data_IF_800546307598
#
_entry.id   IF_800546307598
#
_cell.length_a   1.000
_cell.length_b   1.000
_cell.length_c   1.000
_cell.angle_alpha   90.00
_cell.angle_beta   90.00
_cell.angle_gamma   90.00
#
_symmetry.space_group_name_H-M   'P 1'
#
loop_
_entity.id
_entity.type
_entity.pdbx_description
1 polymer ?
#
# COMPACT_ATOMS: atom_id res chain seq x y z
N UNK A 1 -17.10 -5.93 9.33
CA UNK A 1 -15.99 -6.08 7.89
C UNK A 1 -15.39 -4.48 7.51
N UNK A 2 -15.94 -3.61 7.38
CA UNK A 2 -15.23 -2.36 7.25
C UNK A 2 -13.69 -2.12 8.18
N UNK A 3 -14.03 -2.33 9.13
CA UNK A 3 -12.66 -1.76 10.38
C UNK A 3 -12.06 -2.66 9.76
N UNK A 4 -12.13 -3.84 9.93
CA UNK A 4 -11.03 -4.93 9.26
C UNK A 4 -10.19 -4.93 8.06
N UNK A 5 -11.12 -4.09 7.46
CA UNK A 5 -10.43 -3.73 5.86
C UNK A 5 -9.58 -2.30 5.79
N UNK A 6 -10.16 -1.60 6.61
CA UNK A 6 -9.00 -0.39 7.24
C UNK A 6 -7.68 -0.52 8.06
N UNK A 7 -7.71 -1.65 8.97
CA UNK A 7 -6.78 -2.23 9.83
C UNK A 7 -6.05 -2.61 8.96
N UNK A 8 -6.22 -3.45 7.74
CA UNK A 8 -5.05 -4.29 6.98
C UNK A 8 -4.69 -3.14 5.98
N UNK A 9 -5.82 -2.33 5.39
CA UNK A 9 -5.11 -1.35 4.58
C UNK A 9 -3.85 -0.56 5.29
N UNK A 10 -3.93 0.14 6.57
CA UNK A 10 -3.30 1.11 6.99
C UNK A 10 -1.91 0.68 7.31
N UNK A 11 -1.89 -0.65 7.53
CA UNK A 11 -0.90 -1.90 7.84
C UNK A 11 -0.12 -1.92 6.56
N UNK A 12 -0.53 -1.93 5.16
CA UNK A 12 -0.02 -1.76 4.18
C UNK A 12 0.79 -0.52 3.21
N UNK A 13 0.68 0.64 4.27
CA UNK A 13 1.44 2.19 4.12
C UNK A 13 2.76 1.94 4.45
N UNK A 14 2.89 0.47 5.45
CA UNK A 14 4.71 0.53 5.24
C UNK A 14 4.55 -0.59 4.68
N UNK A 15 5.83 -0.72 3.21
CA UNK A 15 5.90 -2.17 2.49
C UNK A 15 6.90 -2.86 3.02
N UNK A 16 6.75 -3.34 4.30
CA UNK A 16 7.82 -3.85 4.94
C UNK A 16 8.06 -5.29 4.03
N UNK A 17 6.90 -5.89 3.58
CA UNK A 17 6.98 -6.82 3.04
C UNK A 17 7.95 -7.01 1.81
N UNK A 18 7.37 -5.82 1.08
CA UNK A 18 8.45 -5.75 -0.43
C UNK A 18 9.71 -5.24 -0.08
N UNK A 19 10.10 -4.94 1.05
CA UNK A 19 11.73 -4.94 0.86
C UNK A 19 12.59 -5.77 0.80
N UNK A 20 12.58 -7.00 0.75
CA UNK A 20 12.64 -8.45 0.74
C UNK A 20 12.68 -8.85 -0.83
N UNK A 21 11.59 -8.62 -1.70
CA UNK A 21 11.72 -8.43 -2.82
C UNK A 21 11.93 -7.58 -3.65
N UNK A 22 12.36 -6.39 -3.54
CA UNK A 22 12.69 -5.06 -4.43
C UNK A 22 14.73 -5.66 -3.96
N UNK A 23 15.31 -5.98 -2.85
CA UNK A 23 16.55 -6.52 -2.68
C UNK A 23 16.99 -7.69 -3.50
N UNK A 24 15.79 -8.63 -3.93
CA UNK A 24 16.27 -9.47 -4.80
C UNK A 24 15.72 -8.86 -6.69
N UNK A 25 14.99 -8.13 -6.02
CA UNK A 25 15.03 -7.61 -8.26
C UNK A 25 15.97 -6.81 -8.65
N UNK A 26 16.97 -5.96 -7.58
CA UNK A 26 17.62 -5.08 -7.81
C UNK A 26 16.74 -3.28 -8.18
N UNK A 27 15.70 -3.50 -7.37
CA UNK A 27 15.29 -2.04 -7.84
C UNK A 27 14.66 -1.15 -6.70
N UNK A 28 14.64 -0.04 -7.23
CA UNK A 28 14.81 0.99 -5.98
C UNK A 28 13.88 0.87 -5.51
N UNK A 29 13.91 1.23 -3.82
CA UNK A 29 12.82 1.93 -2.61
C UNK A 29 12.03 2.64 -3.12
N UNK A 30 12.11 3.55 -3.54
CA UNK A 30 11.46 5.15 -3.72
C UNK A 30 10.22 4.52 -5.00
N UNK A 31 10.54 3.89 -6.16
CA UNK A 31 9.79 3.82 -7.29
C UNK A 31 8.52 2.39 -6.95
N UNK A 32 8.77 1.63 -5.42
CA UNK A 32 7.53 0.90 -4.60
C UNK A 32 7.00 1.63 -3.64
N UNK A 33 7.87 2.42 -3.41
CA UNK A 33 6.98 3.46 -2.31
C UNK A 33 5.78 4.37 -3.22
N UNK A 34 6.53 4.72 -3.99
CA UNK A 34 5.38 5.61 -5.19
C UNK A 34 3.95 5.03 -5.57
N UNK A 35 4.17 3.52 -5.87
CA UNK A 35 2.93 2.80 -5.99
C UNK A 35 2.10 2.47 -4.89
N UNK A 36 2.83 2.44 -3.40
CA UNK A 36 2.24 2.10 -2.38
C UNK A 36 0.96 3.33 -1.84
N UNK A 37 1.67 4.47 -2.15
CA UNK A 37 1.06 5.83 -1.95
C UNK A 37 -0.36 5.91 -2.94
N UNK A 38 -0.18 5.41 -4.29
CA UNK A 38 -0.88 5.66 -5.18
C UNK A 38 -1.90 4.76 -4.64
N UNK A 39 -1.74 3.43 -4.22
CA UNK A 39 -2.78 2.34 -3.84
C UNK A 39 -3.35 2.89 -2.78
N UNK A 40 -2.78 3.95 -1.45
CA UNK A 40 -3.39 4.07 -0.39
C UNK A 40 -4.39 5.49 -0.90
N UNK A 41 -4.29 6.26 -1.92
CA UNK A 41 -4.81 7.66 -2.06
C UNK A 41 -6.04 6.64 -3.29
N UNK A 42 -5.44 5.89 -4.07
CA UNK A 42 -6.63 4.94 -4.71
C UNK A 42 -7.62 4.43 -4.26
N UNK A 43 -7.06 3.78 -2.99
CA UNK A 43 -8.00 2.61 -2.29
C UNK A 43 -8.96 3.78 -1.49
N UNK A 44 -8.59 4.88 -1.02
CA UNK A 44 -8.84 6.14 0.04
C UNK A 44 -10.04 6.76 -0.68
N UNK A 45 -10.01 7.19 -1.77
CA UNK A 45 -10.95 7.76 -2.69
C UNK A 45 -12.23 6.70 -3.36
N UNK A 46 -11.63 5.09 -3.29
CA UNK A 46 -12.96 4.28 -3.90
C UNK A 46 -13.53 4.06 -2.51
N UNK A 47 -13.01 3.28 -1.11
CA UNK A 47 -14.19 3.76 0.14
C UNK A 47 -14.90 4.73 0.25
N UNK A 48 -14.44 5.75 0.06
CA UNK A 48 -14.91 6.96 0.33
C UNK A 48 -16.40 7.17 -1.15
N UNK A 49 -15.94 6.91 -1.60
CA UNK A 49 -17.19 6.83 -2.86
C UNK A 49 -18.14 5.97 -2.61
N UNK A 50 -17.58 4.82 -2.13
CA UNK A 50 -18.66 3.50 -2.48
C UNK A 50 -19.10 3.33 -1.11
N UNK A 51 -19.10 4.34 0.20
CA UNK A 51 -19.77 4.53 1.10
C UNK A 51 -21.19 5.93 0.90
#
# INVERSE_FOLDING_TARGET
MAVSWGDAWTHMIQPFWALPVLAIAGLKLRDIMGYCVITLLLSGIVITTAS
#
